data_IF_852372407781
#
_entry.id   IF_852372407781
#
_cell.length_a   1.000
_cell.length_b   1.000
_cell.length_c   1.000
_cell.angle_alpha   90.00
_cell.angle_beta   90.00
_cell.angle_gamma   90.00
#
_symmetry.space_group_name_H-M   'P 1'
#
loop_
_entity.id
_entity.type
_entity.pdbx_description
1 polymer ?
#
# COMPACT_ATOMS: atom_id res chain seq x y z
N UNK A 1 17.21 53.84 43.36
CA UNK A 1 16.86 53.34 42.78
C UNK A 1 17.45 51.99 42.06
N UNK A 2 17.88 50.64 42.86
CA UNK A 2 18.33 49.73 41.56
C UNK A 2 18.36 48.59 42.44
N UNK A 3 17.78 48.01 42.42
CA UNK A 3 17.15 47.07 43.49
C UNK A 3 16.08 46.14 42.73
N UNK A 4 15.85 46.53 41.25
CA UNK A 4 14.35 45.81 41.25
C UNK A 4 14.78 45.33 39.91
N UNK A 5 15.97 44.66 39.62
CA UNK A 5 16.00 43.89 38.26
C UNK A 5 16.61 41.87 38.36
N UNK A 6 16.38 41.77 39.53
CA UNK A 6 16.47 40.81 40.17
C UNK A 6 16.41 39.46 40.66
N UNK A 7 14.79 39.31 40.68
CA UNK A 7 13.92 38.70 41.26
C UNK A 7 13.24 37.71 39.78
N UNK A 8 13.62 37.46 38.62
CA UNK A 8 13.21 36.45 37.76
C UNK A 8 13.44 35.91 37.69
N UNK A 9 13.77 34.47 38.44
CA UNK A 9 14.48 33.18 38.26
C UNK A 9 14.23 32.05 39.00
N UNK A 10 13.07 31.66 38.45
CA UNK A 10 12.67 30.22 39.39
C UNK A 10 11.28 30.09 40.02
N UNK A 11 10.14 30.21 39.09
CA UNK A 11 8.98 29.27 39.48
C UNK A 11 8.97 28.53 37.80
N UNK A 12 9.22 27.36 38.33
CA UNK A 12 8.82 25.83 37.43
C UNK A 12 7.60 25.84 36.84
N UNK A 13 7.98 25.81 35.81
CA UNK A 13 6.58 24.80 35.07
C UNK A 13 6.43 23.51 35.57
N UNK A 14 5.24 23.02 36.18
CA UNK A 14 4.67 21.73 36.42
C UNK A 14 3.33 21.52 35.83
N UNK A 15 3.61 21.45 34.11
CA UNK A 15 2.37 20.89 33.64
C UNK A 15 2.49 19.37 33.81
N UNK A 16 1.71 18.63 34.76
CA UNK A 16 1.56 17.06 34.40
C UNK A 16 0.84 17.21 33.41
N UNK A 17 1.54 16.47 32.40
CA UNK A 17 1.45 15.54 30.84
C UNK A 17 1.13 14.49 31.33
N UNK A 18 -0.46 14.38 31.94
CA UNK A 18 -0.86 13.10 32.06
C UNK A 18 -1.05 12.04 30.23
N UNK A 19 -0.03 11.10 30.06
CA UNK A 19 -0.03 10.49 28.63
C UNK A 19 -0.98 9.24 28.62
N UNK A 20 -2.15 9.40 28.28
CA UNK A 20 -3.02 8.28 28.35
C UNK A 20 -2.57 7.38 27.06
N UNK A 21 -1.70 6.18 27.81
CA UNK A 21 -1.20 4.98 27.24
C UNK A 21 -2.06 4.47 26.52
N UNK A 22 -2.63 4.88 25.41
CA UNK A 22 -3.70 4.28 24.23
C UNK A 22 -2.34 2.81 23.72
N UNK A 23 -3.25 1.46 24.00
CA UNK A 23 -2.39 0.65 22.85
C UNK A 23 -2.87 1.22 21.20
N UNK A 24 -1.84 1.54 20.39
CA UNK A 24 -2.11 1.83 19.48
C UNK A 24 -2.42 0.83 18.00
N UNK A 25 -3.63 0.76 17.69
CA UNK A 25 -3.51 -0.76 16.60
C UNK A 25 -2.41 -0.20 15.18
N UNK A 26 -1.80 0.59 15.28
CA UNK A 26 -0.99 1.64 14.50
C UNK A 26 0.41 0.09 14.77
N UNK A 27 0.86 -0.06 16.01
CA UNK A 27 2.40 -0.63 15.98
C UNK A 27 2.37 -1.94 15.31
N UNK A 28 1.51 -2.40 15.11
CA UNK A 28 0.88 -3.74 14.43
C UNK A 28 1.05 -3.35 12.60
N UNK A 29 0.51 -2.33 12.63
CA UNK A 29 0.29 -2.36 10.83
C UNK A 29 1.88 -1.61 10.41
N UNK A 30 2.19 -0.77 11.52
CA UNK A 30 3.67 -0.60 10.92
C UNK A 30 4.92 -1.68 10.76
N UNK A 31 4.85 -2.62 11.85
CA UNK A 31 5.54 -3.41 11.51
C UNK A 31 5.28 -4.02 10.30
N UNK A 32 3.73 -4.24 9.64
CA UNK A 32 4.02 -5.70 8.87
C UNK A 32 4.61 -4.36 7.53
N UNK A 33 4.48 -3.44 7.47
CA UNK A 33 4.49 -2.96 5.89
C UNK A 33 5.88 -2.55 6.38
N UNK A 34 7.01 -2.53 6.97
CA UNK A 34 8.35 -2.70 7.45
C UNK A 34 8.85 -4.16 6.83
N UNK A 35 8.37 -5.31 7.12
CA UNK A 35 8.43 -6.85 6.44
C UNK A 35 8.58 -6.34 5.08
N UNK A 36 7.55 -5.40 4.61
CA UNK A 36 7.31 -5.92 3.20
C UNK A 36 8.07 -5.25 2.31
N UNK A 37 8.56 -3.76 3.03
CA UNK A 37 9.65 -3.35 2.56
C UNK A 37 10.84 -4.07 2.51
N UNK A 38 11.38 -4.39 3.68
CA UNK A 38 12.32 -5.62 3.61
C UNK A 38 12.50 -6.22 2.53
N UNK A 39 11.18 -7.52 2.45
CA UNK A 39 10.93 -8.33 1.29
C UNK A 39 11.52 -7.96 -0.53
N UNK A 40 11.16 -6.46 -0.21
CA UNK A 40 11.20 -5.97 -1.44
C UNK A 40 12.80 -5.42 -1.50
N UNK A 41 13.69 -4.91 -0.64
CA UNK A 41 15.04 -4.68 -0.75
C UNK A 41 15.64 -5.64 -0.43
N UNK A 42 15.26 -7.05 -0.35
CA UNK A 42 16.24 -8.07 -0.32
C UNK A 42 15.88 -9.02 -1.69
N UNK A 43 15.04 -8.22 -2.27
CA UNK A 43 14.37 -9.25 -3.81
C UNK A 43 15.53 -9.60 -4.90
N UNK A 44 15.62 -10.17 -5.60
CA UNK A 44 16.43 -10.40 -6.86
C UNK A 44 16.37 -9.63 -8.02
N UNK A 45 16.80 -9.45 -8.90
CA UNK A 45 16.57 -8.41 -9.76
C UNK A 45 15.52 -9.32 -10.77
N UNK A 46 14.93 -10.41 -10.53
CA UNK A 46 13.77 -10.61 -11.47
C UNK A 46 12.91 -11.21 -10.81
N UNK A 47 12.81 -11.06 -9.09
CA UNK A 47 11.82 -11.58 -8.42
C UNK A 47 10.83 -10.36 -8.23
N UNK A 48 10.14 -10.49 -9.38
CA UNK A 48 8.54 -9.77 -9.21
C UNK A 48 7.37 -10.14 -8.25
N UNK A 49 7.43 -11.20 -8.00
CA UNK A 49 6.79 -12.13 -7.09
C UNK A 49 7.00 -11.00 -5.49
N UNK A 50 8.18 -11.21 -4.99
CA UNK A 50 8.46 -10.08 -4.07
C UNK A 50 7.69 -8.76 -4.28
N UNK A 51 7.47 -8.20 -5.20
CA UNK A 51 6.74 -7.03 -5.43
C UNK A 51 5.41 -6.90 -5.40
N UNK A 52 5.21 -8.09 -6.17
CA UNK A 52 3.82 -7.85 -6.28
C UNK A 52 2.75 -8.23 -5.09
N UNK A 53 3.62 -8.99 -4.24
CA UNK A 53 3.06 -9.56 -3.09
C UNK A 53 2.91 -7.96 -2.04
N UNK A 54 4.02 -7.62 -2.20
CA UNK A 54 4.20 -6.36 -1.01
C UNK A 54 3.36 -5.75 -1.71
N UNK A 55 2.84 -4.85 -2.71
CA UNK A 55 1.55 -4.34 -3.51
C UNK A 55 0.36 -4.90 -2.92
N UNK A 56 0.14 -5.88 -3.45
CA UNK A 56 -1.19 -6.57 -2.93
C UNK A 56 -1.66 -6.30 -1.74
N UNK A 57 -0.65 -6.21 -0.90
CA UNK A 57 -1.02 -6.69 1.22
C UNK A 57 -0.86 -5.03 1.13
N UNK A 58 -0.70 -3.93 0.81
CA UNK A 58 -0.80 -2.44 0.76
C UNK A 58 -2.20 -2.56 0.52
N UNK A 59 -2.80 -3.07 -0.96
CA UNK A 59 -3.83 -2.87 -1.33
C UNK A 59 -5.16 -3.45 -0.41
N UNK A 60 -4.81 -4.53 0.33
CA UNK A 60 -5.78 -5.64 0.94
C UNK A 60 -6.10 -4.32 2.33
N UNK A 61 -4.77 -4.01 2.70
CA UNK A 61 -4.54 -3.27 3.96
C UNK A 61 -5.17 -1.51 3.83
N UNK A 62 -5.68 -1.42 2.61
CA UNK A 62 -5.63 -0.32 2.22
C UNK A 62 -4.72 1.03 2.83
N UNK A 63 -3.62 1.06 2.81
CA UNK A 63 -2.49 1.79 3.22
C UNK A 63 -1.38 1.57 2.77
N UNK A 64 -0.42 2.56 2.64
CA UNK A 64 0.87 2.86 1.83
C UNK A 64 0.63 2.30 0.46
N UNK A 65 -0.33 3.00 0.27
CA UNK A 65 -0.99 2.89 -1.86
C UNK A 65 -0.25 3.42 -2.38
N UNK A 66 0.45 4.39 -2.12
CA UNK A 66 1.55 5.09 -2.89
C UNK A 66 2.90 4.20 -3.00
N UNK A 67 3.17 3.78 -2.36
CA UNK A 67 4.27 2.15 -2.56
C UNK A 67 3.53 1.20 -3.27
N UNK A 68 2.68 0.66 -3.14
CA UNK A 68 1.77 -0.25 -3.73
C UNK A 68 2.09 0.20 -5.11
N UNK A 69 1.57 1.13 -5.81
CA UNK A 69 1.57 1.61 -6.88
C UNK A 69 3.24 1.23 -7.36
N UNK A 70 4.10 2.19 -7.17
CA UNK A 70 5.42 1.90 -7.14
C UNK A 70 6.04 0.13 -7.72
N UNK A 71 5.29 -0.71 -6.38
CA UNK A 71 5.87 -1.81 -6.12
C UNK A 71 5.64 -2.57 -7.57
N UNK A 72 3.76 -2.40 -7.81
CA UNK A 72 3.00 -2.69 -8.87
C UNK A 72 3.51 -2.73 -10.21
N UNK A 73 3.91 -1.23 -10.47
CA UNK A 73 4.58 -1.13 -11.67
C UNK A 73 6.42 -1.92 -11.83
N UNK A 74 6.67 -2.20 -10.33
CA UNK A 74 8.17 -2.66 -10.70
C UNK A 74 7.83 -4.14 -11.36
N UNK A 75 6.99 -4.58 -10.50
CA UNK A 75 6.67 -5.70 -10.64
C UNK A 75 6.61 -6.53 -12.13
N UNK A 76 5.60 -5.18 -12.82
CA UNK A 76 4.50 -5.39 -14.14
C UNK A 76 6.51 -5.61 -15.18
N UNK A 77 6.99 -4.12 -14.83
CA UNK A 77 8.19 -4.41 -15.56
C UNK A 77 9.39 -5.25 -15.66
N UNK A 78 9.14 -6.21 -14.56
CA UNK A 78 10.23 -7.34 -14.64
C UNK A 78 9.03 -8.67 -15.19
N UNK A 79 7.71 -8.85 -14.48
CA UNK A 79 7.49 -9.98 -15.91
C UNK A 79 5.76 -9.28 -16.16
N UNK A 80 5.16 -9.17 -16.85
CA UNK A 80 3.90 -8.66 -17.52
C UNK A 80 3.13 -9.61 -17.40
N UNK A 81 2.47 -10.13 -16.13
CA UNK A 81 1.55 -11.48 -16.56
C UNK A 81 0.41 -11.15 -15.78
N UNK A 82 -0.71 -11.87 -16.37
CA UNK A 82 -2.33 -12.12 -15.46
C UNK A 82 -2.45 -11.45 -13.44
N UNK A 83 -1.77 -12.20 -13.15
CA UNK A 83 -1.32 -11.53 -12.02
C UNK A 83 -1.20 -10.05 -11.26
N UNK A 84 -0.11 -9.95 -11.53
CA UNK A 84 0.56 -8.48 -11.98
C UNK A 84 -0.49 -7.75 -12.73
N UNK A 85 -0.84 -7.66 -13.24
CA UNK A 85 -1.90 -7.23 -14.35
C UNK A 85 -3.32 -7.08 -13.44
N UNK A 86 -3.55 -8.22 -12.66
CA UNK A 86 -4.91 -8.20 -11.72
C UNK A 86 -4.58 -7.25 -10.89
N UNK A 87 -3.68 -7.20 -9.76
CA UNK A 87 -3.14 -6.23 -8.96
C UNK A 87 -3.17 -5.49 -9.05
N UNK A 88 -2.76 -4.59 -10.18
CA UNK A 88 -2.61 -3.31 -10.95
C UNK A 88 -4.02 -2.19 -11.33
N UNK A 89 -5.23 -3.70 -11.40
CA UNK A 89 -6.52 -3.39 -11.55
C UNK A 89 -7.06 -3.17 -10.49
N UNK A 90 -6.84 -3.98 -9.52
CA UNK A 90 -7.27 -3.60 -7.97
C UNK A 90 -6.84 -2.25 -7.34
N UNK A 91 -6.00 -2.05 -7.28
CA UNK A 91 -5.51 -0.48 -7.13
C UNK A 91 -6.35 0.40 -7.92
N UNK A 92 -6.30 0.39 -9.23
CA UNK A 92 -6.82 1.42 -9.85
C UNK A 92 -8.47 1.05 -9.51
N UNK A 93 -9.18 0.24 -9.43
CA UNK A 93 -10.51 0.02 -8.76
C UNK A 93 -10.70 0.85 -7.46
N UNK A 94 -9.66 0.32 -6.29
CA UNK A 94 -9.46 1.08 -5.29
C UNK A 94 -9.11 2.39 -5.29
N UNK A 95 -8.60 3.40 -6.34
CA UNK A 95 -8.66 4.51 -6.10
C UNK A 95 -9.37 5.22 -7.32
N UNK A 96 -10.53 4.55 -7.36
CA UNK A 96 -11.89 4.90 -8.05
C UNK A 96 -11.84 5.34 -9.56
N UNK A 97 -10.73 5.12 -10.08
CA UNK A 97 -10.00 4.96 -11.76
C UNK A 97 -10.66 3.59 -12.26
N UNK A 98 -12.06 3.77 -12.68
CA UNK A 98 -13.14 2.24 -12.92
C UNK A 98 -12.04 1.83 -14.47
N UNK A 99 -12.45 2.93 -15.45
CA UNK A 99 -12.31 2.70 -16.52
C UNK A 99 -11.30 2.24 -17.26
N UNK A 100 -9.85 2.74 -15.71
CA UNK A 100 -8.69 2.58 -16.15
C UNK A 100 -8.28 0.71 -15.83
N UNK A 101 -9.18 0.66 -14.56
CA UNK A 101 -8.97 -0.73 -14.07
C UNK A 101 -9.83 -2.07 -14.98
N UNK A 102 -10.86 -1.74 -15.33
CA UNK A 102 -11.46 -2.31 -16.78
C UNK A 102 -10.43 -2.75 -17.70
N UNK A 103 -9.83 -1.78 -18.46
CA UNK A 103 -8.71 -1.67 -19.50
C UNK A 103 -7.53 -2.60 -19.05
N UNK A 104 -7.35 -2.91 -17.47
CA UNK A 104 -6.04 -3.16 -16.99
C UNK A 104 -6.72 -4.89 -16.62
N UNK A 105 -7.89 -4.98 -16.38
CA UNK A 105 -8.21 -6.57 -15.87
C UNK A 105 -8.36 -7.40 -17.23
N UNK A 106 -8.76 -6.22 -18.35
CA UNK A 106 -9.07 -7.19 -19.52
C UNK A 106 -7.50 -7.58 -20.58
N UNK A 107 -6.43 -7.12 -20.07
CA UNK A 107 -5.15 -7.45 -20.35
C UNK A 107 -4.67 -8.40 -19.29
N UNK A 108 -5.23 -8.87 -17.99
CA UNK A 108 -5.04 -9.29 -17.05
C UNK A 108 -5.77 -10.98 -17.42
N UNK A 109 -7.13 -10.61 -18.14
CA UNK A 109 -8.17 -11.74 -19.10
C UNK A 109 -7.14 -12.52 -20.04
N UNK A 110 -6.62 -11.32 -21.12
CA UNK A 110 -5.93 -11.56 -22.11
C UNK A 110 -4.46 -12.69 -21.70
N UNK A 111 -3.63 -11.86 -20.91
CA UNK A 111 -2.20 -13.25 -20.60
C UNK A 111 -2.63 -14.09 -19.60
N UNK A 112 -3.63 -14.30 -19.24
CA UNK A 112 -4.17 -15.79 -18.33
C UNK A 112 -4.34 -16.49 -19.24
N UNK A 113 -5.71 -15.93 -20.07
CA UNK A 113 -6.06 -16.89 -21.67
C UNK A 113 -4.33 -17.40 -22.36
N UNK A 114 -3.42 -16.65 -22.84
CA UNK A 114 -2.61 -17.06 -23.14
C UNK A 114 -1.37 -18.41 -22.36
N UNK A 115 -1.84 -18.16 -20.88
CA UNK A 115 -0.93 -18.57 -20.16
C UNK A 115 -1.60 -20.09 -19.55
N UNK A 116 -3.26 -20.43 -19.99
CA UNK A 116 -3.80 -21.42 -19.87
C UNK A 116 -4.44 -21.68 -18.12
N UNK A 117 -4.52 -19.98 -17.62
CA UNK A 117 -4.90 -20.05 -16.44
C UNK A 117 -6.38 -19.98 -16.29
N UNK A 118 -7.35 -19.99 -15.06
CA UNK A 118 -8.87 -20.13 -14.69
C UNK A 118 -9.02 -18.07 -14.67
N UNK A 119 -9.40 -17.62 -15.53
CA UNK A 119 -9.39 -15.84 -15.30
C UNK A 119 -11.07 -15.76 -14.63
N UNK A 120 -11.72 -16.80 -14.39
CA UNK A 120 -12.97 -16.77 -14.01
C UNK A 120 -12.93 -15.47 -12.88
N UNK A 121 -12.16 -15.21 -12.07
CA UNK A 121 -11.58 -14.40 -11.11
C UNK A 121 -11.83 -13.02 -11.05
N UNK A 122 -11.21 -12.83 -12.46
CA UNK A 122 -10.89 -11.66 -13.16
C UNK A 122 -11.99 -10.71 -13.90
N UNK A 123 -12.63 -11.59 -14.66
CA UNK A 123 -13.83 -11.60 -15.22
C UNK A 123 -15.46 -10.99 -14.25
N UNK A 124 -15.13 -11.36 -13.51
CA UNK A 124 -16.27 -11.36 -12.09
C UNK A 124 -15.65 -9.72 -11.79
N UNK A 125 -14.76 -9.56 -11.36
CA UNK A 125 -14.02 -8.48 -11.39
C UNK A 125 -14.56 -7.19 -12.22
N UNK A 126 -14.51 -7.40 -13.92
CA UNK A 126 -14.82 -6.22 -14.65
C UNK A 126 -16.00 -6.41 -14.48
N UNK A 127 -17.01 -7.14 -14.62
CA UNK A 127 -18.42 -7.44 -14.07
C UNK A 127 -19.00 -6.64 -13.11
N UNK A 128 -18.08 -6.73 -11.72
CA UNK A 128 -18.35 -6.08 -10.78
C UNK A 128 -18.52 -4.13 -10.75
N UNK A 129 -17.45 -4.28 -11.85
CA UNK A 129 -17.27 -2.72 -12.01
C UNK A 129 -18.31 -1.93 -12.65
N UNK A 130 -18.75 -2.92 -13.87
CA UNK A 130 -19.58 -2.47 -14.98
C UNK A 130 -21.17 -2.32 -14.64
N UNK A 131 -21.46 -2.95 -13.53
CA UNK A 131 -22.82 -2.88 -13.01
C UNK A 131 -23.29 -1.54 -12.03
N UNK A 132 -23.95 -0.41 -13.06
CA UNK A 132 -24.40 0.81 -12.87
C UNK A 132 -25.42 0.50 -11.65
#
# INVERSE_FOLDING_TARGET
MKSLKQLLVLALFAIITVNPSFANPTDKEDNEIDKLRASVENATATDWEAYADAADRCIELKTNLSEAYVWIEKSIAINENAENLEIKGDYLALNGAKDMAIETYNKAILAGMIAGEDISKIQKKVLKLNRR
#
